data_IF_937680725590
#
_entry.id   IF_937680725590
#
_cell.length_a   1.000
_cell.length_b   1.000
_cell.length_c   1.000
_cell.angle_alpha   90.00
_cell.angle_beta   90.00
_cell.angle_gamma   90.00
#
_symmetry.space_group_name_H-M   'P 1'
#
loop_
_entity.id
_entity.type
_entity.pdbx_description
1 polymer ?
#
# COMPACT_ATOMS: atom_id res chain seq x y z
N UNK A 1 14.73 -30.26 -0.18
CA UNK A 1 14.61 -30.46 -2.12
C UNK A 1 15.03 -28.97 -2.40
N UNK A 2 15.53 -29.76 -3.88
CA UNK A 2 16.64 -28.03 -4.89
C UNK A 2 15.78 -28.15 -5.68
N UNK A 3 15.07 -26.80 -6.93
CA UNK A 3 14.65 -26.87 -7.52
C UNK A 3 13.12 -27.09 -7.69
N UNK A 4 12.47 -26.22 -7.22
CA UNK A 4 10.74 -26.08 -7.41
C UNK A 4 10.89 -24.26 -8.01
N UNK A 5 10.71 -24.48 -9.08
CA UNK A 5 10.21 -23.08 -9.74
C UNK A 5 9.10 -22.67 -10.25
N UNK A 6 9.11 -21.49 -10.04
CA UNK A 6 7.40 -21.29 -10.64
C UNK A 6 6.48 -21.80 -12.12
N UNK A 7 5.60 -22.37 -12.19
CA UNK A 7 4.96 -22.84 -13.64
C UNK A 7 4.42 -21.11 -14.48
N UNK A 8 4.22 -20.49 -14.26
CA UNK A 8 3.38 -19.12 -14.75
C UNK A 8 3.34 -18.15 -13.68
N UNK A 9 2.79 -16.99 -14.27
CA UNK A 9 2.43 -16.10 -13.47
C UNK A 9 1.02 -15.67 -13.87
N UNK A 10 0.58 -15.35 -12.76
CA UNK A 10 -1.29 -14.71 -12.79
C UNK A 10 -1.28 -13.25 -12.46
N UNK A 11 -1.97 -12.30 -13.62
CA UNK A 11 -1.96 -10.94 -13.24
C UNK A 11 -3.26 -10.74 -13.34
N UNK A 12 -3.50 -10.25 -12.22
CA UNK A 12 -5.08 -9.40 -12.54
C UNK A 12 -4.74 -8.08 -12.21
N UNK A 13 -5.90 -7.63 -13.27
CA UNK A 13 -6.07 -5.70 -13.36
C UNK A 13 -7.29 -5.36 -13.17
N UNK A 14 -7.55 -4.56 -12.37
CA UNK A 14 -8.71 -4.28 -11.68
C UNK A 14 -9.70 -3.17 -12.50
N UNK A 15 -10.82 -3.76 -13.51
CA UNK A 15 -11.39 -2.96 -14.38
C UNK A 15 -12.43 -2.07 -13.69
N UNK A 16 -12.88 -2.36 -12.16
CA UNK A 16 -13.32 -1.03 -11.25
C UNK A 16 -15.01 -1.54 -11.86
N UNK A 17 -15.56 -2.42 -11.74
CA UNK A 17 -16.95 -2.69 -12.21
C UNK A 17 -17.29 -2.04 -10.82
N UNK A 18 -18.57 -1.31 -11.17
CA UNK A 18 -19.38 -0.80 -9.75
C UNK A 18 -19.73 -1.58 -9.07
N UNK A 19 -19.82 -2.86 -9.06
CA UNK A 19 -20.48 -3.98 -8.46
C UNK A 19 -18.90 -4.73 -7.21
N UNK A 20 -18.04 -3.90 -7.38
CA UNK A 20 -17.13 -4.73 -6.56
C UNK A 20 -15.80 -3.86 -5.31
N UNK A 21 -16.90 -2.54 -5.18
CA UNK A 21 -16.47 -1.93 -3.83
C UNK A 21 -17.26 -1.68 -3.12
N UNK A 22 -17.11 -2.16 -2.32
CA UNK A 22 -17.97 -1.68 -0.65
C UNK A 22 -18.86 -2.36 -0.16
N UNK A 23 -18.57 -4.14 -0.91
CA UNK A 23 -19.43 -4.92 -0.67
C UNK A 23 -18.57 -6.26 -0.83
N UNK A 24 -18.96 -7.66 0.82
CA UNK A 24 -18.24 -8.11 0.53
C UNK A 24 -18.97 -9.39 -0.49
N UNK A 25 -18.11 -9.70 -1.32
CA UNK A 25 -18.55 -10.52 -2.83
C UNK A 25 -17.72 -12.11 -2.60
N UNK A 26 -18.25 -12.69 -3.56
CA UNK A 26 -17.62 -14.27 -3.81
C UNK A 26 -16.72 -14.21 -4.98
N UNK A 27 -15.43 -13.88 -4.48
CA UNK A 27 -14.61 -12.93 -5.04
C UNK A 27 -13.08 -12.26 -5.13
N UNK A 28 -12.46 -11.76 -6.06
CA UNK A 28 -11.97 -10.50 -5.40
C UNK A 28 -12.88 -9.28 -5.09
N UNK A 29 -13.30 -8.87 -4.14
CA UNK A 29 -13.77 -7.81 -3.51
C UNK A 29 -12.59 -6.72 -2.78
N UNK A 30 -13.03 -5.68 -2.88
CA UNK A 30 -12.60 -4.56 -2.42
C UNK A 30 -13.15 -4.01 -1.06
N UNK A 31 -12.73 -3.95 0.01
CA UNK A 31 -13.33 -3.67 1.37
C UNK A 31 -12.84 -1.78 0.97
N UNK A 32 -14.07 -1.29 1.41
CA UNK A 32 -13.49 0.17 2.39
C UNK A 32 -14.27 0.46 3.84
N UNK A 33 -13.09 1.10 4.52
CA UNK A 33 -13.21 1.85 5.79
C UNK A 33 -13.51 3.03 5.92
N UNK A 34 -14.17 3.73 6.04
CA UNK A 34 -14.21 5.11 6.12
C UNK A 34 -14.60 6.01 7.33
N UNK A 35 -13.46 6.33 7.77
CA UNK A 35 -14.42 6.94 9.06
C UNK A 35 -15.19 8.34 9.32
N UNK A 36 -14.97 8.87 7.75
CA UNK A 36 -16.44 10.00 7.50
C UNK A 36 -15.59 10.71 5.91
N UNK A 37 -16.54 10.80 5.15
CA UNK A 37 -16.54 11.52 3.83
C UNK A 37 -17.20 10.76 2.63
N UNK A 38 -16.69 10.97 1.53
CA UNK A 38 -17.54 10.23 0.52
C UNK A 38 -16.67 8.98 0.50
N UNK A 39 -17.57 7.67 0.54
CA UNK A 39 -17.38 6.37 0.04
C UNK A 39 -16.54 6.37 -1.32
N UNK A 40 -15.57 5.12 -1.56
CA UNK A 40 -14.89 4.97 -2.61
C UNK A 40 -16.00 3.91 -3.66
N UNK A 41 -16.15 5.39 -4.75
CA UNK A 41 -16.69 4.41 -6.34
C UNK A 41 -16.21 4.56 -7.17
N UNK A 42 -16.37 4.30 -8.45
CA UNK A 42 -16.05 4.48 -9.71
C UNK A 42 -16.31 5.63 -9.94
N UNK A 43 -15.58 6.48 -10.98
CA UNK A 43 -15.66 7.36 -11.57
C UNK A 43 -14.98 7.73 -12.73
N UNK A 44 -15.02 8.40 -13.45
CA UNK A 44 -14.86 9.22 -14.87
C UNK A 44 -14.26 10.47 -14.27
N UNK A 45 -13.05 11.23 -14.93
CA UNK A 45 -12.98 12.68 -14.87
C UNK A 45 -11.77 12.69 -15.65
N UNK A 46 -12.36 13.94 -16.46
CA UNK A 46 -11.35 14.50 -17.77
C UNK A 46 -10.18 15.01 -17.09
N UNK A 47 -9.39 14.55 -18.37
CA UNK A 47 -7.79 14.18 -17.62
C UNK A 47 -7.32 13.29 -16.55
N UNK A 48 -8.15 12.40 -16.03
CA UNK A 48 -8.00 11.67 -15.31
C UNK A 48 -8.47 10.09 -16.18
N UNK A 49 -9.33 10.51 -16.29
CA UNK A 49 -9.67 8.44 -17.40
C UNK A 49 -10.78 8.08 -15.94
N UNK A 50 -10.94 6.79 -16.61
CA UNK A 50 -11.62 5.50 -15.47
C UNK A 50 -11.03 5.49 -14.44
N UNK A 51 -11.32 6.13 -12.80
CA UNK A 51 -10.36 5.36 -11.63
C UNK A 51 -11.91 4.63 -10.37
N UNK A 52 -10.79 4.76 -9.58
CA UNK A 52 -11.85 4.89 -8.18
C UNK A 52 -11.45 6.12 -7.44
N UNK A 53 -12.78 6.59 -6.79
CA UNK A 53 -12.70 8.03 -6.08
C UNK A 53 -13.28 8.16 -4.98
N UNK A 54 -12.55 8.45 -3.89
CA UNK A 54 -12.68 8.67 -2.99
C UNK A 54 -12.44 10.63 -2.30
N UNK A 55 -12.84 10.73 -0.84
CA UNK A 55 -12.96 11.76 -0.47
C UNK A 55 -12.91 11.69 0.98
N UNK A 56 -11.99 12.59 1.84
CA UNK A 56 -11.88 12.13 3.04
C UNK A 56 -13.35 13.78 3.34
N UNK A 57 -13.53 13.70 4.78
CA UNK A 57 -14.45 14.72 4.90
C UNK A 57 -13.24 16.34 5.68
N UNK A 58 -13.98 16.74 6.25
CA UNK A 58 -13.59 18.16 6.75
C UNK A 58 -13.82 18.15 8.19
N UNK A 59 -12.70 18.37 8.96
CA UNK A 59 -12.83 18.55 10.14
C UNK A 59 -12.34 17.82 11.10
N UNK A 60 -11.21 17.04 10.79
CA UNK A 60 -10.76 15.98 11.45
C UNK A 60 -9.60 15.06 11.07
N UNK A 61 -9.11 14.11 11.64
CA UNK A 61 -7.89 13.10 11.35
C UNK A 61 -9.13 11.57 10.93
N UNK A 62 -9.44 12.04 9.56
CA UNK A 62 -10.55 11.16 8.95
C UNK A 62 -9.08 10.25 8.10
N UNK A 63 -9.51 8.84 8.67
CA UNK A 63 -9.27 7.43 7.53
C UNK A 63 -9.84 7.30 6.76
N UNK A 64 -9.22 6.90 5.25
CA UNK A 64 -9.50 6.57 4.19
C UNK A 64 -8.75 5.22 3.63
N UNK A 65 -9.51 3.68 4.05
CA UNK A 65 -9.15 2.45 3.25
C UNK A 65 -9.66 1.86 2.57
N UNK A 66 -8.69 1.43 1.74
CA UNK A 66 -8.91 0.37 0.77
C UNK A 66 -8.05 -0.61 0.10
N UNK A 67 -8.94 -1.79 1.13
CA UNK A 67 -8.39 -3.31 1.13
C UNK A 67 -8.55 -4.36 0.33
N UNK A 68 -7.57 -5.82 0.27
CA UNK A 68 -9.00 -6.90 -0.14
C UNK A 68 -9.66 -7.33 0.75
N UNK A 69 -10.53 -8.19 0.58
CA UNK A 69 -11.16 -9.24 1.61
C UNK A 69 -10.43 -10.25 2.06
N UNK A 70 -10.40 -10.92 1.08
CA UNK A 70 -10.37 -12.49 1.06
C UNK A 70 -8.64 -12.78 0.59
N UNK A 71 -8.34 -11.71 -0.17
CA UNK A 71 -7.16 -12.65 -1.23
C UNK A 71 -5.44 -11.93 -0.73
N UNK A 72 -5.44 -12.80 -0.19
CA UNK A 72 -4.36 -13.31 0.76
C UNK A 72 -2.77 -13.48 -0.43
N UNK A 73 -1.94 -12.51 -0.03
CA UNK A 73 -0.33 -12.58 -0.41
C UNK A 73 0.42 -13.31 0.88
N UNK A 74 1.22 -14.13 0.30
CA UNK A 74 2.42 -14.38 0.95
C UNK A 74 3.83 -14.13 0.50
N UNK A 75 4.75 -14.67 1.20
CA UNK A 75 6.23 -14.97 0.14
C UNK A 75 6.31 -16.20 -0.46
N UNK A 76 6.21 -16.05 -1.91
CA UNK A 76 5.83 -17.21 -2.65
C UNK A 76 7.60 -17.39 -3.41
N UNK A 77 7.96 -18.34 -3.71
CA UNK A 77 8.89 -19.32 -4.99
C UNK A 77 8.88 -18.21 -6.33
N UNK A 78 9.28 -17.26 -6.61
CA UNK A 78 8.57 -16.09 -7.72
C UNK A 78 8.64 -14.98 -7.06
N UNK A 79 7.49 -14.38 -6.75
CA UNK A 79 6.79 -13.37 -6.64
C UNK A 79 5.44 -12.85 -6.14
N UNK A 80 5.26 -12.14 -5.37
CA UNK A 80 3.92 -11.50 -5.21
C UNK A 80 3.96 -10.07 -5.00
N UNK A 81 3.10 -9.76 -5.99
CA UNK A 81 3.13 -7.90 -6.36
C UNK A 81 2.04 -7.13 -6.11
N UNK A 82 2.07 -6.14 -5.67
CA UNK A 82 0.89 -4.92 -5.87
C UNK A 82 1.33 -3.66 -6.38
N UNK A 83 0.39 -3.54 -7.46
CA UNK A 83 0.64 -1.42 -7.76
C UNK A 83 -0.31 -0.76 -7.97
N UNK A 84 -0.19 0.78 -7.94
CA UNK A 84 -1.63 1.11 -8.00
C UNK A 84 -0.87 2.58 -8.63
N UNK A 85 -1.45 3.47 -9.08
CA UNK A 85 -1.58 5.17 -9.23
C UNK A 85 -2.27 5.68 -8.57
N UNK A 86 -1.50 6.32 -7.69
CA UNK A 86 -2.33 7.14 -6.87
C UNK A 86 -2.17 8.20 -6.99
N UNK A 87 -3.19 9.50 -7.01
CA UNK A 87 -3.33 11.26 -7.38
C UNK A 87 -4.18 11.38 -5.69
N UNK A 88 -3.35 12.36 -5.00
CA UNK A 88 -3.79 13.30 -4.08
C UNK A 88 -4.64 14.73 -4.28
N UNK A 89 -5.22 15.12 -4.03
CA UNK A 89 -6.30 16.24 -3.99
C UNK A 89 -5.27 17.92 -3.42
N UNK A 90 -4.94 17.33 -2.32
CA UNK A 90 -4.04 17.79 -1.45
C UNK A 90 -2.96 17.17 -0.55
N UNK A 91 -1.75 17.61 -0.40
CA UNK A 91 -0.53 16.69 0.06
C UNK A 91 -0.16 17.63 1.49
N UNK A 92 -0.75 18.04 2.10
CA UNK A 92 -0.60 19.30 3.34
C UNK A 92 -1.21 18.54 4.49
N UNK A 93 -0.32 18.14 4.93
CA UNK A 93 -1.20 17.09 6.52
C UNK A 93 -1.74 16.22 6.05
N UNK A 94 -1.63 15.33 5.06
CA UNK A 94 -1.77 14.02 4.75
C UNK A 94 -0.58 12.96 5.25
N UNK A 95 -1.64 11.77 5.41
CA UNK A 95 0.01 10.72 5.21
C UNK A 95 -1.10 9.51 4.84
N UNK A 96 -0.41 8.12 4.70
CA UNK A 96 -0.64 7.09 3.83
C UNK A 96 0.49 6.20 4.12
N UNK A 97 -0.23 5.32 3.75
CA UNK A 97 0.40 3.75 3.62
C UNK A 97 -0.22 2.71 2.29
N UNK A 98 0.86 2.42 1.62
CA UNK A 98 0.38 1.82 0.59
C UNK A 98 1.50 0.41 0.43
N UNK A 99 0.41 -0.95 0.24
CA UNK A 99 1.32 -2.20 -0.10
C UNK A 99 1.08 -3.19 0.85
N UNK A 100 1.09 -3.91 1.73
CA UNK A 100 0.60 -5.18 1.99
C UNK A 100 0.54 -5.32 3.61
N UNK A 101 -0.85 -5.87 4.54
CA UNK A 101 -1.00 -5.58 5.91
C UNK A 101 -1.91 -7.08 6.35
N UNK A 102 -1.01 -7.30 7.43
CA UNK A 102 -2.38 -8.36 7.97
C UNK A 102 -2.89 -8.62 8.56
N UNK A 103 -3.92 -7.22 9.02
CA UNK A 103 -5.56 -7.05 9.74
C UNK A 103 -6.65 -7.32 8.55
N UNK A 104 -7.23 -7.74 8.83
CA UNK A 104 -8.49 -7.83 7.67
C UNK A 104 -9.75 -6.99 8.52
N UNK A 105 -9.76 -6.29 9.42
CA UNK A 105 -10.52 -5.15 9.93
C UNK A 105 -10.36 -3.67 10.41
N UNK A 106 -10.54 -2.55 9.75
CA UNK A 106 -9.68 -1.10 10.33
C UNK A 106 -10.87 -1.65 11.76
N UNK A 107 -10.38 -1.83 12.73
CA UNK A 107 -10.61 -1.97 14.16
C UNK A 107 -9.76 -0.31 15.30
N UNK A 108 -8.62 0.46 14.44
CA UNK A 108 -8.08 1.15 15.00
C UNK A 108 -8.13 1.95 14.22
N UNK A 109 -8.28 3.84 14.28
CA UNK A 109 -8.79 4.71 13.64
C UNK A 109 -7.14 4.70 13.29
N UNK A 110 -6.10 4.10 12.59
CA UNK A 110 -4.91 4.14 12.41
C UNK A 110 -4.58 3.81 11.54
N UNK A 111 -3.50 3.82 10.69
CA UNK A 111 -2.40 3.52 9.48
C UNK A 111 -1.72 2.29 10.04
N UNK A 112 -0.80 1.45 9.21
CA UNK A 112 -0.18 0.27 9.71
C UNK A 112 1.18 1.10 10.19
N UNK A 113 1.20 1.59 10.24
CA UNK A 113 2.47 2.65 10.07
C UNK A 113 2.79 4.17 10.32
N UNK A 114 3.61 4.53 11.22
CA UNK A 114 3.44 6.30 11.21
C UNK A 114 4.60 6.58 11.25
N UNK A 115 5.20 8.13 10.67
CA UNK A 115 6.83 8.22 10.98
C UNK A 115 6.11 9.68 11.93
N UNK A 116 6.70 10.37 12.63
CA UNK A 116 7.10 11.14 13.86
C UNK A 116 8.05 11.57 13.85
N UNK A 117 8.72 12.71 13.17
CA UNK A 117 9.89 13.16 12.69
C UNK A 117 10.79 12.51 11.93
N UNK A 118 11.72 11.38 12.84
CA UNK A 118 12.51 10.80 12.19
C UNK A 118 12.36 9.15 12.47
N UNK A 119 11.26 9.09 13.53
CA UNK A 119 11.13 7.73 14.16
C UNK A 119 9.51 6.98 13.14
N UNK A 120 9.62 6.16 12.62
CA UNK A 120 8.85 5.12 12.32
C UNK A 120 8.39 3.64 12.87
N UNK A 121 7.05 4.05 13.70
CA UNK A 121 6.32 2.99 14.40
C UNK A 121 5.02 2.24 13.34
N UNK A 122 5.37 0.94 13.52
CA UNK A 122 4.43 -0.19 12.99
C UNK A 122 3.08 -0.14 14.42
N UNK A 123 2.30 -0.86 14.01
CA UNK A 123 1.23 -1.18 14.48
C UNK A 123 1.62 -2.33 15.48
N UNK A 124 1.25 -2.56 17.02
CA UNK A 124 1.51 -3.51 17.69
C UNK A 124 1.10 -4.94 17.02
N UNK A 125 1.48 -5.72 17.24
CA UNK A 125 1.27 -7.22 16.65
C UNK A 125 0.45 -8.03 14.97
N UNK A 126 0.93 -6.50 14.29
CA UNK A 126 0.26 -6.32 12.75
C UNK A 126 1.45 -6.28 12.48
N UNK A 127 1.65 -6.97 11.04
CA UNK A 127 2.74 -7.46 9.81
C UNK A 127 2.60 -5.99 9.15
N UNK A 128 3.31 -5.19 8.29
CA UNK A 128 2.94 -4.71 7.27
C UNK A 128 4.20 -4.67 6.25
N UNK A 129 4.19 -4.46 5.23
CA UNK A 129 5.55 -4.27 4.12
C UNK A 129 4.93 -3.25 3.56
N UNK A 130 5.54 -2.15 2.56
CA UNK A 130 4.96 -1.13 2.04
C UNK A 130 5.32 0.40 2.25
N UNK A 131 4.85 1.07 1.31
CA UNK A 131 5.34 2.81 1.43
C UNK A 131 4.50 3.47 2.26
N UNK A 132 5.30 4.51 3.12
CA UNK A 132 4.68 5.01 4.01
C UNK A 132 5.07 6.74 3.97
N UNK A 133 3.92 7.39 3.56
CA UNK A 133 4.48 8.76 3.30
C UNK A 133 3.40 9.71 4.78
N UNK A 134 4.19 10.84 5.20
CA UNK A 134 3.32 11.82 6.08
C UNK A 134 4.43 12.81 5.59
N UNK A 135 3.42 13.74 5.68
CA UNK A 135 3.61 15.26 5.01
C UNK A 135 4.72 16.15 6.50
N UNK A 136 4.13 15.53 7.49
CA UNK A 136 4.89 15.51 8.73
C UNK A 136 5.97 15.40 9.13
N UNK A 137 6.50 14.50 8.45
CA UNK A 137 8.05 13.75 8.59
C UNK A 137 8.97 14.78 8.44
N UNK A 138 10.48 14.87 9.51
CA UNK A 138 11.62 16.04 8.96
C UNK A 138 11.96 15.59 7.55
N UNK A 139 11.74 14.52 6.44
CA UNK A 139 12.14 14.57 5.40
C UNK A 139 10.29 14.36 4.51
N UNK A 140 9.84 15.08 3.53
CA UNK A 140 8.74 14.97 3.11
C UNK A 140 8.73 14.46 1.79
N UNK A 141 8.81 12.58 2.16
CA UNK A 141 9.35 11.80 0.95
C UNK A 141 9.05 10.10 1.14
N UNK A 142 8.55 9.91 0.19
CA UNK A 142 8.19 8.30 0.46
C UNK A 142 9.42 7.65 1.54
N UNK A 143 8.77 6.92 1.83
CA UNK A 143 9.63 5.76 3.12
C UNK A 143 9.21 4.56 2.73
N UNK A 144 10.07 3.47 2.55
CA UNK A 144 10.46 1.75 3.09
C UNK A 144 10.13 1.60 3.91
N UNK A 145 8.85 0.87 4.64
CA UNK A 145 9.13 -0.01 5.97
C UNK A 145 8.22 -1.23 5.67
N UNK A 146 8.63 -1.83 6.92
CA UNK A 146 8.17 -3.01 7.50
C UNK A 146 8.27 -3.25 8.48
N UNK A 147 7.11 -4.08 9.09
CA UNK A 147 6.97 -4.46 10.90
C UNK A 147 6.26 -6.23 10.84
N UNK A 148 7.43 -7.10 11.43
CA UNK A 148 6.25 -8.27 11.79
C UNK A 148 5.63 -8.81 13.35
N UNK A 149 5.04 -8.98 14.11
CA UNK A 149 4.39 -9.11 14.68
C UNK A 149 4.61 -7.73 16.03
N UNK A 150 4.82 -6.55 15.23
CA UNK A 150 4.72 -5.06 16.45
C UNK A 150 6.22 -5.36 16.60
N UNK A 151 6.96 -5.90 15.73
CA UNK A 151 8.17 -5.83 15.78
C UNK A 151 9.07 -4.79 14.30
N UNK A 152 9.29 -3.31 14.32
CA UNK A 152 9.59 -2.51 13.19
C UNK A 152 11.18 -2.98 12.99
N UNK A 153 11.57 -2.65 11.36
CA UNK A 153 12.75 -2.80 10.95
C UNK A 153 13.51 -1.72 11.74
N UNK A 154 14.88 -2.42 12.14
CA UNK A 154 15.93 -1.94 12.35
C UNK A 154 16.82 -1.02 11.86
N UNK A 155 16.69 -1.14 10.13
CA UNK A 155 17.14 -0.30 9.06
C UNK A 155 16.96 1.25 9.62
N UNK A 156 18.24 2.01 9.26
CA UNK A 156 17.96 3.63 9.78
C UNK A 156 16.77 3.72 8.57
N UNK A 157 16.48 5.34 8.90
CA UNK A 157 15.34 5.57 8.63
C UNK A 157 15.84 6.68 7.26
N UNK A 158 16.90 6.83 7.36
CA UNK A 158 18.07 7.38 5.73
C UNK A 158 18.06 6.57 5.00
N UNK A 159 18.20 5.25 5.50
CA UNK A 159 18.32 4.05 3.99
C UNK A 159 16.93 3.89 4.08
N UNK A 160 15.90 3.81 4.58
CA UNK A 160 14.21 3.54 4.06
C UNK A 160 13.57 4.93 2.93
N UNK A 161 14.69 5.97 2.82
CA UNK A 161 13.73 7.00 2.25
C UNK A 161 13.94 6.72 0.57
N UNK A 162 12.95 7.12 -0.29
CA UNK A 162 12.92 7.17 -1.64
C UNK A 162 13.58 8.61 -1.65
N UNK A 163 14.76 8.87 -2.00
CA UNK A 163 15.03 10.41 -1.76
C UNK A 163 14.77 11.13 -3.08
N UNK A 164 13.93 12.36 -2.43
CA UNK A 164 13.26 13.27 -3.31
C UNK A 164 12.51 12.95 -4.56
N UNK A 165 11.46 11.26 -3.47
CA UNK A 165 10.38 11.55 -4.43
C UNK A 165 9.06 11.50 -3.33
N UNK A 166 8.13 12.44 -3.61
CA UNK A 166 6.98 12.69 -2.66
C UNK A 166 5.68 12.89 -3.39
N UNK A 167 4.55 12.77 -2.80
CA UNK A 167 3.50 13.15 -4.01
C UNK A 167 3.47 14.11 -4.19
N UNK A 168 2.69 14.82 -5.69
CA UNK A 168 2.61 16.06 -5.60
C UNK A 168 0.80 16.26 -5.97
N UNK A 169 0.58 16.89 -5.40
CA UNK A 169 -0.84 17.42 -5.18
C UNK A 169 -1.41 17.44 -6.78
N UNK A 170 -2.64 17.01 -6.84
CA UNK A 170 -3.18 16.13 -8.58
C UNK A 170 -2.48 15.91 -9.20
N UNK A 171 -0.95 15.23 -9.43
CA UNK A 171 -0.32 14.37 -9.90
C UNK A 171 -0.25 13.25 -9.67
N UNK A 172 -0.23 12.24 -10.51
CA UNK A 172 -0.74 10.31 -10.58
C UNK A 172 1.13 10.27 -9.55
N UNK A 173 1.33 9.28 -8.75
CA UNK A 173 2.63 8.45 -8.27
C UNK A 173 2.08 7.27 -8.52
N UNK A 174 3.09 6.79 -9.49
CA UNK A 174 3.10 5.49 -9.75
C UNK A 174 4.05 4.70 -8.24
N UNK A 175 3.54 3.18 -7.69
CA UNK A 175 3.84 2.54 -6.43
C UNK A 175 3.40 1.10 -6.43
N UNK A 176 4.88 0.26 -6.75
CA UNK A 176 4.45 -1.56 -6.34
C UNK A 176 5.61 -1.67 -5.41
N UNK A 177 4.63 -2.50 -4.56
CA UNK A 177 5.73 -3.36 -3.72
C UNK A 177 5.80 -4.96 -4.05
N UNK A 178 6.57 -5.48 -3.74
CA UNK A 178 6.92 -6.90 -4.45
C UNK A 178 7.63 -8.03 -3.06
N UNK A 179 7.16 -9.13 -3.29
CA UNK A 179 7.72 -9.76 -2.35
C UNK A 179 8.01 -11.58 -2.93
N UNK A 180 8.96 -11.68 -2.31
CA UNK A 180 10.16 -13.26 -2.81
C UNK A 180 10.05 -14.09 -2.06
N UNK A 181 10.12 -15.20 -1.73
CA UNK A 181 10.58 -16.18 -0.88
C UNK A 181 12.27 -16.13 -0.97
N UNK A 182 12.89 -16.26 0.12
CA UNK A 182 14.45 -16.50 0.29
C UNK A 182 14.62 -17.74 0.95
N UNK A 183 13.55 -18.54 1.17
CA UNK A 183 14.00 -19.76 1.68
C UNK A 183 13.29 -20.11 2.83
N UNK A 184 13.17 -21.51 3.78
CA UNK A 184 12.87 -21.44 5.19
C UNK A 184 13.78 -20.95 6.13
N UNK A 185 13.13 -20.21 7.25
CA UNK A 185 13.79 -19.85 7.99
C UNK A 185 14.28 -18.42 8.06
N UNK A 186 13.61 -17.54 7.03
CA UNK A 186 14.14 -15.98 6.75
C UNK A 186 12.72 -15.51 5.98
N UNK A 187 12.48 -14.38 6.69
CA UNK A 187 11.57 -12.90 5.87
C UNK A 187 11.38 -13.12 4.24
N UNK A 188 10.95 -12.54 3.82
CA UNK A 188 10.86 -12.27 2.61
C UNK A 188 11.59 -11.10 2.33
N UNK A 189 12.19 -11.15 0.58
CA UNK A 189 12.94 -10.26 -0.01
C UNK A 189 11.65 -9.22 -0.81
N UNK A 190 11.86 -7.83 -0.12
CA UNK A 190 11.06 -7.02 -0.68
C UNK A 190 11.31 -5.96 -1.65
N UNK A 191 10.92 -5.82 -3.09
CA UNK A 191 11.14 -4.13 -3.82
C UNK A 191 10.04 -3.63 -3.61
N UNK A 192 10.61 -2.27 -3.57
CA UNK A 192 9.76 -1.49 -3.76
C UNK A 192 9.92 -0.07 -4.57
N UNK A 193 9.26 0.06 -5.57
CA UNK A 193 9.19 0.75 -7.21
C UNK A 193 8.25 1.56 -7.30
N UNK A 194 8.89 2.98 -7.15
CA UNK A 194 7.86 4.19 -6.96
C UNK A 194 8.50 4.88 -8.36
N UNK A 195 7.40 5.62 -9.04
CA UNK A 195 7.86 6.48 -9.81
C UNK A 195 6.75 7.75 -10.10
N UNK A 196 7.23 8.81 -10.05
CA UNK A 196 6.62 10.38 -10.01
C UNK A 196 6.43 10.99 -11.11
N UNK A 197 5.06 11.55 -11.17
CA UNK A 197 5.00 12.58 -12.21
C UNK A 197 5.57 13.19 -13.01
N UNK A 198 6.99 13.32 -12.83
CA UNK A 198 7.90 13.46 -13.69
C UNK A 198 8.83 12.93 -14.44
N UNK A 199 8.77 11.27 -14.05
CA UNK A 199 9.36 10.60 -14.73
C UNK A 199 10.60 10.03 -13.34
N UNK A 200 11.09 10.86 -12.45
CA UNK A 200 11.76 10.14 -11.56
C UNK A 200 11.09 8.85 -10.88
N UNK A 201 11.84 8.13 -11.10
CA UNK A 201 12.10 6.32 -10.36
C UNK A 201 12.88 5.86 -9.51
N UNK A 202 12.22 5.49 -8.68
CA UNK A 202 13.16 4.96 -7.17
C UNK A 202 13.07 3.29 -7.14
N UNK A 203 14.11 2.48 -6.96
CA UNK A 203 13.56 1.04 -6.96
C UNK A 203 14.42 1.02 -5.66
N UNK A 204 14.35 0.36 -4.26
CA UNK A 204 14.93 -0.52 -3.24
C UNK A 204 14.52 -1.82 -2.95
N UNK A 205 15.74 -2.97 -2.46
CA UNK A 205 15.72 -4.01 -2.41
C UNK A 205 15.77 -4.26 -1.12
N UNK A 206 15.15 -4.45 -0.14
CA UNK A 206 15.39 -5.43 1.40
C UNK A 206 14.99 -6.67 1.49
N UNK A 207 15.92 -7.31 2.13
CA UNK A 207 15.84 -8.74 3.00
C UNK A 207 14.92 -8.05 4.29
N UNK A 208 13.93 -8.37 4.32
CA UNK A 208 12.73 -8.07 5.69
C UNK A 208 12.80 -9.13 6.67
N UNK A 209 12.18 -8.87 7.46
CA UNK A 209 11.93 -9.57 8.78
C UNK A 209 10.38 -9.65 9.12
N UNK A 210 9.93 -9.89 8.05
CA UNK A 210 8.22 -10.48 7.35
C UNK A 210 8.24 -11.89 7.18
N UNK A 211 7.78 -12.72 8.16
CA UNK A 211 7.57 -14.04 7.82
C UNK A 211 7.29 -13.72 6.32
N UNK A 212 7.83 -15.69 5.20
CA UNK A 212 7.08 -16.19 4.14
C UNK A 212 5.83 -16.32 4.19
N UNK A 213 5.41 -17.07 5.59
CA UNK A 213 4.00 -17.58 5.65
C UNK A 213 3.07 -16.61 5.80
N UNK A 214 3.30 -15.30 6.86
CA UNK A 214 1.86 -14.20 6.76
C UNK A 214 1.49 -14.26 6.01
N UNK A 215 -0.28 -14.65 5.97
CA UNK A 215 -0.90 -14.14 5.27
C UNK A 215 -1.11 -12.47 5.12
N UNK A 216 -0.54 -11.94 3.55
CA UNK A 216 -1.33 -10.29 4.04
C UNK A 216 -1.91 -9.79 2.82
N UNK A 217 -2.62 -8.80 3.23
CA UNK A 217 -3.80 -8.42 2.07
C UNK A 217 -3.29 -6.92 1.41
N UNK A 218 -3.48 -6.92 0.57
CA UNK A 218 -3.41 -5.30 -0.12
C UNK A 218 -4.35 -4.17 0.59
N UNK A 219 -3.17 -3.51 0.78
CA UNK A 219 -3.56 -1.93 1.66
C UNK A 219 -3.50 -0.71 0.81
N UNK A 220 -4.45 -0.14 0.97
CA UNK A 220 -3.98 1.14 0.93
C UNK A 220 -4.90 2.29 2.06
N UNK A 221 -4.32 2.76 2.64
CA UNK A 221 -4.76 3.97 4.02
C UNK A 221 -4.32 5.22 3.37
N UNK A 222 -5.07 6.12 3.72
CA UNK A 222 -5.02 7.90 3.86
C UNK A 222 -5.36 8.29 4.75
N UNK A 223 -4.62 9.05 5.85
CA UNK A 223 -4.88 9.96 6.89
C UNK A 223 -5.30 11.34 6.07
N UNK A 224 -6.26 12.04 6.15
CA UNK A 224 -6.56 13.44 6.31
C UNK A 224 -6.60 14.44 7.62
N UNK A 225 -5.57 15.08 8.26
CA UNK A 225 -5.44 15.60 9.37
C UNK A 225 -5.65 17.41 9.06
N UNK A 226 -5.99 17.57 7.37
CA UNK A 226 -6.11 19.24 7.47
C UNK A 226 -7.53 19.28 7.80
N UNK A 227 -7.72 20.98 7.98
CA UNK A 227 -9.21 20.85 8.05
C UNK A 227 -10.19 21.17 6.23
N UNK A 228 -9.23 20.65 5.43
CA UNK A 228 -10.22 20.62 3.94
C UNK A 228 -10.14 19.49 3.33
N UNK A 229 -11.53 18.73 2.74
CA UNK A 229 -11.38 17.07 2.10
C UNK A 229 -10.20 17.21 1.14
N UNK A 230 -9.77 16.32 1.31
CA UNK A 230 -8.56 15.15 0.31
C UNK A 230 -9.32 14.74 -0.36
N UNK A 231 -9.38 15.29 -1.99
CA UNK A 231 -9.72 14.10 -3.29
C UNK A 231 -8.74 13.12 -2.94
N UNK A 232 -9.60 11.76 -3.03
CA UNK A 232 -8.53 10.42 -3.55
C UNK A 232 -8.24 9.71 -4.44
N UNK A 233 -7.48 9.37 -5.25
CA UNK A 233 -8.02 8.94 -6.84
C UNK A 233 -6.85 8.10 -6.90
N UNK A 234 -7.55 6.40 -7.44
CA UNK A 234 -6.56 5.16 -7.49
C UNK A 234 -6.85 4.50 -8.68
N UNK A 235 -5.75 4.22 -9.54
CA UNK A 235 -5.98 3.75 -10.71
C UNK A 235 -5.19 2.17 -10.82
N UNK A 236 -5.56 1.40 -11.52
CA UNK A 236 -4.38 0.83 -12.16
C UNK A 236 -3.64 -0.67 -10.86
N UNK A 237 -5.13 -0.76 -10.19
CA UNK A 237 -4.71 -1.80 -8.76
C UNK A 237 -4.72 -2.90 -9.49
N UNK A 238 -3.59 -3.57 -9.88
CA UNK A 238 -3.12 -4.98 -10.35
C UNK A 238 -2.13 -5.58 -9.51
N UNK A 239 -2.42 -6.82 -8.98
CA UNK A 239 -1.71 -7.74 -8.15
C UNK A 239 -1.29 -8.88 -9.10
N UNK A 240 -0.41 -9.61 -9.16
CA UNK A 240 0.57 -10.59 -9.25
C UNK A 240 1.52 -11.55 -8.90
N UNK A 241 0.96 -12.63 -9.18
CA UNK A 241 1.53 -13.65 -7.93
C UNK A 241 2.07 -14.83 -8.79
N UNK A 242 3.08 -15.43 -8.70
CA UNK A 242 3.67 -16.70 -9.03
C UNK A 242 3.25 -17.82 -8.81
N UNK A 243 3.02 -18.90 -9.80
CA UNK A 243 2.10 -20.26 -9.63
C UNK A 243 3.09 -21.40 -9.06
N UNK A 244 3.27 -21.37 -7.85
CA UNK A 244 4.47 -22.45 -7.38
C UNK A 244 4.30 -23.89 -8.24
N UNK A 245 5.80 -24.57 -8.34
CA UNK A 245 5.70 -25.78 -8.80
C UNK A 245 4.86 -26.84 -7.41
N UNK A 246 3.52 -27.28 -7.81
CA UNK A 246 3.06 -28.51 -6.71
C UNK A 246 4.00 -29.75 -7.48
#
# INVERSE_FOLDING_TARGET
MANMGSKGITRYEETFAADNIGSAGNGVAWLETNDAGTAFARAVAAGKGLHVFGATSTGGADRHEFLSDKFMFTGQEGHSSVEILLQLGAITDVAFNFGFFDAVTGANSILPAKIDSEVITGQVADGFIGFLYDSNATYDELHCFWANGGVDTTTAIADLRMVGLAPIASKWLYMKVEMQDRGSGKGVRATFLTVDSNGRSAEKVFNTSVDRDLPLDYYLGVINRTTTAVNIYLKGVAWEQSIPNM
#
